data_IF_969742579607
#
_entry.id   IF_969742579607
#
_cell.length_a   1.000
_cell.length_b   1.000
_cell.length_c   1.000
_cell.angle_alpha   90.00
_cell.angle_beta   90.00
_cell.angle_gamma   90.00
#
_symmetry.space_group_name_H-M   'P 1'
#
loop_
_entity.id
_entity.type
_entity.pdbx_description
1 polymer ?
#
# COMPACT_ATOMS: atom_id res chain seq x y z
N UNK A 1 -72.16 -39.28 38.71
CA UNK A 1 -71.42 -40.18 39.01
C UNK A 1 -70.13 -39.76 37.95
N UNK A 2 -69.53 -38.51 38.18
CA UNK A 2 -68.11 -38.88 36.98
C UNK A 2 -66.98 -38.24 38.12
N UNK A 3 -66.01 -39.30 38.28
CA UNK A 3 -64.87 -39.40 38.85
C UNK A 3 -63.74 -38.57 38.57
N UNK A 4 -63.62 -37.51 39.99
CA UNK A 4 -61.99 -36.77 39.68
C UNK A 4 -61.24 -37.56 39.51
N UNK A 5 -60.24 -36.59 38.06
CA UNK A 5 -58.92 -37.03 38.23
C UNK A 5 -57.92 -35.92 38.50
N UNK A 6 -56.57 -36.16 39.22
CA UNK A 6 -55.96 -35.57 40.24
C UNK A 6 -54.63 -34.59 38.55
N UNK A 7 -54.56 -33.22 39.94
CA UNK A 7 -53.89 -32.36 39.18
C UNK A 7 -52.26 -33.20 39.10
N UNK A 8 -51.69 -33.36 37.83
CA UNK A 8 -50.29 -33.25 37.84
C UNK A 8 -49.45 -32.11 37.18
N UNK A 9 -48.82 -31.56 38.65
CA UNK A 9 -47.71 -30.49 37.65
C UNK A 9 -46.26 -31.07 37.44
N UNK A 10 -46.27 -30.82 35.79
CA UNK A 10 -45.02 -31.20 34.94
C UNK A 10 -44.33 -30.13 35.37
N UNK A 11 -43.11 -29.75 35.98
CA UNK A 11 -42.20 -28.95 35.74
C UNK A 11 -41.13 -28.70 34.73
N UNK A 12 -41.47 -27.69 33.53
CA UNK A 12 -40.70 -27.22 32.59
C UNK A 12 -39.45 -26.88 32.89
N UNK A 13 -38.47 -27.81 32.71
CA UNK A 13 -37.05 -27.47 33.12
C UNK A 13 -36.22 -26.94 31.62
N UNK A 14 -36.41 -25.80 31.11
CA UNK A 14 -35.65 -24.66 30.38
C UNK A 14 -34.82 -25.37 30.10
N UNK A 15 -34.24 -26.23 29.13
CA UNK A 15 -32.99 -26.28 28.60
C UNK A 15 -32.69 -25.33 28.22
N UNK A 16 -31.88 -24.04 27.91
CA UNK A 16 -31.28 -23.18 26.99
C UNK A 16 -30.42 -23.91 26.58
N UNK A 17 -30.65 -24.27 25.10
CA UNK A 17 -29.79 -24.77 24.08
C UNK A 17 -29.08 -23.29 23.65
N UNK A 18 -27.89 -23.42 23.98
CA UNK A 18 -27.01 -22.74 23.28
C UNK A 18 -26.93 -22.85 21.62
N UNK A 19 -27.44 -22.17 21.02
CA UNK A 19 -27.68 -22.24 19.71
C UNK A 19 -26.41 -22.12 18.83
N UNK A 20 -25.85 -22.59 17.94
CA UNK A 20 -24.64 -22.35 17.11
C UNK A 20 -24.27 -21.05 16.80
N UNK A 21 -23.78 -20.25 17.30
CA UNK A 21 -23.56 -19.06 16.30
C UNK A 21 -23.32 -19.51 15.44
N UNK A 22 -23.85 -18.76 14.48
CA UNK A 22 -23.95 -18.79 13.09
C UNK A 22 -22.66 -17.66 12.50
N UNK A 23 -21.84 -17.87 12.94
CA UNK A 23 -20.29 -17.53 12.35
C UNK A 23 -21.12 -18.07 10.63
N UNK A 24 -21.36 -16.69 9.87
CA UNK A 24 -21.59 -16.41 8.81
C UNK A 24 -20.34 -16.57 8.13
N UNK A 25 -19.66 -17.44 7.84
CA UNK A 25 -18.49 -17.71 6.52
C UNK A 25 -18.71 -16.09 5.90
N UNK A 26 -17.88 -15.26 5.96
CA UNK A 26 -17.73 -13.82 5.55
C UNK A 26 -17.65 -14.45 3.65
N UNK A 27 -18.08 -14.65 2.81
CA UNK A 27 -17.54 -14.89 1.69
C UNK A 27 -16.72 -14.27 1.00
N UNK A 28 -15.29 -15.03 0.76
CA UNK A 28 -14.22 -14.22 1.11
C UNK A 28 -14.20 -13.91 -0.68
N UNK A 29 -13.09 -12.44 -1.49
CA UNK A 29 -13.43 -12.13 -2.32
C UNK A 29 -14.08 -12.79 -3.53
N UNK A 30 -14.95 -12.51 -4.52
CA UNK A 30 -15.16 -13.01 -5.46
C UNK A 30 -14.37 -12.58 -6.91
N UNK A 31 -13.21 -13.02 -7.11
CA UNK A 31 -12.22 -12.98 -8.49
C UNK A 31 -12.87 -13.38 -9.84
N UNK A 32 -13.60 -12.29 -10.09
CA UNK A 32 -14.64 -11.95 -11.28
C UNK A 32 -14.06 -12.26 -12.54
N UNK A 33 -12.14 -13.01 -12.21
CA UNK A 33 -11.55 -13.49 -13.53
C UNK A 33 -10.87 -14.40 -12.87
N UNK A 34 -9.94 -15.47 -14.28
CA UNK A 34 -9.08 -16.42 -13.68
C UNK A 34 -7.78 -15.51 -13.94
N UNK A 35 -7.11 -15.73 -12.50
CA UNK A 35 -5.75 -15.12 -12.08
C UNK A 35 -5.05 -15.92 -13.88
N UNK A 36 -3.92 -14.94 -13.96
CA UNK A 36 -3.04 -15.13 -15.31
C UNK A 36 -1.54 -15.34 -14.71
N UNK A 37 -1.15 -16.35 -14.33
CA UNK A 37 0.25 -17.02 -14.18
C UNK A 37 1.10 -17.70 -14.99
N UNK A 38 0.61 -17.84 -15.99
CA UNK A 38 1.55 -18.08 -17.54
C UNK A 38 2.35 -17.25 -17.87
N UNK A 39 3.43 -16.73 -17.01
CA UNK A 39 4.59 -16.09 -18.16
C UNK A 39 5.36 -15.25 -16.84
N UNK A 40 5.56 -13.62 -16.76
CA UNK A 40 6.32 -13.26 -15.57
C UNK A 40 5.76 -11.87 -16.09
N UNK A 41 6.16 -11.29 -14.79
CA UNK A 41 5.53 -9.99 -14.40
C UNK A 41 7.04 -9.56 -14.58
N UNK A 42 6.12 -7.74 -15.30
CA UNK A 42 7.65 -7.20 -15.10
C UNK A 42 6.50 -5.41 -14.52
N UNK A 43 7.28 -4.77 -13.37
CA UNK A 43 6.60 -3.26 -12.57
C UNK A 43 7.65 -2.72 -13.27
N UNK A 44 6.85 -1.34 -14.15
CA UNK A 44 7.93 -0.19 -13.91
C UNK A 44 6.95 0.82 -13.00
N UNK A 45 7.52 1.94 -12.55
CA UNK A 45 6.96 3.01 -12.29
C UNK A 45 6.54 4.57 -13.37
N UNK A 46 5.38 4.45 -13.19
CA UNK A 46 5.06 5.88 -14.25
C UNK A 46 5.58 6.98 -13.45
N UNK A 47 6.60 7.52 -14.46
CA UNK A 47 7.38 8.71 -14.45
C UNK A 47 6.52 10.24 -14.91
N UNK A 48 5.78 10.15 -15.65
CA UNK A 48 4.88 10.82 -15.80
C UNK A 48 3.92 11.14 -14.73
N UNK A 49 3.18 10.60 -14.25
CA UNK A 49 2.13 10.20 -13.14
C UNK A 49 3.27 10.87 -12.33
N UNK A 50 3.97 10.36 -11.87
CA UNK A 50 4.67 11.24 -10.47
C UNK A 50 5.77 12.37 -11.11
N UNK A 51 5.98 12.92 -12.29
CA UNK A 51 6.60 14.23 -12.50
C UNK A 51 4.56 15.34 -12.43
N UNK A 52 3.73 14.71 -13.05
CA UNK A 52 2.72 15.99 -12.87
C UNK A 52 2.22 15.68 -11.21
N UNK A 53 2.16 14.94 -10.48
CA UNK A 53 1.62 14.82 -9.23
C UNK A 53 1.87 15.72 -8.25
N UNK A 54 3.27 15.61 -7.77
CA UNK A 54 3.70 16.19 -7.14
C UNK A 54 3.80 17.66 -6.39
N UNK A 55 3.59 17.54 -5.13
CA UNK A 55 3.45 19.44 -4.74
C UNK A 55 3.98 19.12 -3.23
N UNK A 56 4.94 20.44 -2.90
CA UNK A 56 4.64 21.02 -1.63
C UNK A 56 3.86 21.89 -1.07
N UNK A 57 3.48 21.98 0.53
CA UNK A 57 2.85 22.42 0.97
C UNK A 57 3.12 22.25 2.52
N UNK A 58 2.48 23.00 3.66
CA UNK A 58 2.57 22.92 4.82
C UNK A 58 0.98 22.12 4.95
N UNK A 59 1.52 21.08 5.92
CA UNK A 59 0.31 20.17 6.28
C UNK A 59 -0.05 20.22 7.96
N UNK A 60 -0.82 20.25 8.51
CA UNK A 60 -1.37 19.82 10.05
C UNK A 60 -1.43 18.40 10.36
N UNK A 61 -0.73 17.87 10.77
CA UNK A 61 -0.80 16.20 11.43
C UNK A 61 -1.51 16.52 12.80
N UNK A 62 -2.58 15.83 12.37
CA UNK A 62 -3.16 15.31 14.29
C UNK A 62 -2.67 14.83 14.69
N UNK A 63 -2.97 14.06 16.16
CA UNK A 63 -2.05 13.44 17.06
C UNK A 63 -2.94 11.67 16.52
N UNK A 64 -4.09 11.59 15.78
CA UNK A 64 -4.23 10.46 15.68
C UNK A 64 -4.45 10.43 14.27
N UNK A 65 -3.27 11.17 13.69
CA UNK A 65 -2.79 10.57 11.92
C UNK A 65 -2.34 9.63 12.00
N UNK A 66 -2.30 8.49 10.99
CA UNK A 66 -1.56 7.32 10.73
C UNK A 66 -0.33 7.80 10.80
N UNK A 67 0.01 8.90 10.07
CA UNK A 67 1.98 9.43 9.68
C UNK A 67 2.18 9.39 11.36
N UNK A 68 1.17 10.17 12.20
CA UNK A 68 2.04 10.20 13.76
C UNK A 68 1.84 8.51 14.38
N UNK A 69 0.88 7.57 13.80
CA UNK A 69 0.79 6.70 15.32
C UNK A 69 1.85 5.55 14.17
N UNK A 70 2.02 5.86 13.53
CA UNK A 70 2.81 4.51 12.89
C UNK A 70 3.88 5.22 11.78
N UNK A 71 3.99 6.14 11.52
CA UNK A 71 4.90 7.14 10.19
C UNK A 71 5.81 7.65 10.74
N UNK A 72 5.77 7.96 12.63
CA UNK A 72 7.12 8.59 13.31
C UNK A 72 7.09 9.81 13.04
N UNK A 73 6.13 10.46 12.66
CA UNK A 73 6.20 12.38 12.33
C UNK A 73 5.34 12.84 13.79
N UNK A 74 6.43 13.72 13.91
CA UNK A 74 5.70 14.21 15.20
C UNK A 74 4.21 15.45 15.02
N UNK A 75 3.35 15.16 15.71
CA UNK A 75 1.82 16.09 15.12
C UNK A 75 2.25 17.18 15.54
N UNK A 76 1.45 18.34 15.01
CA UNK A 76 1.82 19.71 14.24
C UNK A 76 1.98 20.15 12.84
N UNK A 77 1.82 21.35 12.59
CA UNK A 77 2.20 21.49 11.36
C UNK A 77 3.42 21.35 10.76
N UNK A 78 3.80 20.64 9.48
CA UNK A 78 5.12 19.97 8.74
C UNK A 78 5.08 20.83 7.81
N UNK A 79 6.28 21.14 6.96
CA UNK A 79 6.42 21.10 5.06
C UNK A 79 6.40 19.66 4.96
N UNK A 80 5.95 19.38 3.91
CA UNK A 80 5.89 18.40 3.21
C UNK A 80 5.70 18.28 1.53
N UNK A 81 6.03 17.05 0.84
CA UNK A 81 6.41 17.13 -0.27
C UNK A 81 5.54 15.38 -0.52
N UNK A 82 4.59 15.60 -1.08
CA UNK A 82 3.23 15.05 -1.58
C UNK A 82 3.29 14.50 -2.85
N UNK A 83 3.02 13.28 -3.43
CA UNK A 83 4.01 12.91 -5.08
C UNK A 83 2.53 11.33 -4.86
N UNK A 84 1.97 11.17 -6.08
CA UNK A 84 1.39 10.20 -6.29
C UNK A 84 2.57 8.75 -7.30
N UNK A 85 2.35 7.60 -6.70
CA UNK A 85 3.15 6.72 -7.56
C UNK A 85 2.20 5.84 -8.14
N UNK A 86 2.23 5.42 -9.20
CA UNK A 86 1.60 4.55 -9.89
C UNK A 86 2.72 3.15 -10.41
N UNK A 87 2.28 2.36 -9.90
CA UNK A 87 3.33 0.84 -10.45
C UNK A 87 2.55 -0.10 -11.54
N UNK A 88 2.95 -0.01 -12.79
CA UNK A 88 2.21 -0.73 -13.94
C UNK A 88 2.89 -1.87 -13.50
N UNK A 89 2.11 -3.15 -13.77
CA UNK A 89 2.44 -4.35 -14.53
C UNK A 89 2.70 -4.43 -15.87
N UNK A 90 3.60 -4.68 -16.61
CA UNK A 90 3.73 -4.58 -18.01
C UNK A 90 3.93 -6.17 -19.03
N UNK A 91 3.99 -6.97 -17.30
CA UNK A 91 4.43 -8.02 -18.27
C UNK A 91 3.56 -9.08 -18.90
N UNK A 92 3.46 -10.07 -19.30
CA UNK A 92 2.72 -11.16 -19.59
C UNK A 92 2.06 -12.00 -18.81
N UNK A 93 2.17 -11.91 -16.92
CA UNK A 93 1.37 -12.42 -16.42
C UNK A 93 1.56 -12.23 -15.01
N UNK A 94 0.40 -11.89 -13.97
CA UNK A 94 -0.14 -11.39 -12.99
C UNK A 94 0.90 -11.42 -11.71
N UNK A 95 1.68 -10.30 -11.31
CA UNK A 95 1.85 -10.47 -9.62
C UNK A 95 0.84 -11.58 -9.08
N UNK A 96 0.88 -12.47 -8.35
CA UNK A 96 0.46 -13.04 -7.29
C UNK A 96 0.75 -12.78 -6.22
N UNK A 97 0.36 -12.46 -5.07
CA UNK A 97 1.06 -12.52 -3.61
C UNK A 97 0.02 -13.84 -2.92
N UNK A 98 -1.39 -13.50 -2.74
CA UNK A 98 -2.36 -14.20 -2.21
C UNK A 98 -3.02 -13.56 -1.16
N UNK A 99 -3.17 -14.06 -0.01
CA UNK A 99 -4.09 -14.15 0.94
C UNK A 99 -2.78 -13.90 1.86
N UNK A 100 -2.78 -12.33 2.97
CA UNK A 100 -1.51 -12.34 3.88
C UNK A 100 -1.03 -13.06 5.13
N UNK A 101 -3.14 -13.54 5.09
CA UNK A 101 -2.97 -14.60 6.47
C UNK A 101 -2.36 -15.81 6.23
N UNK A 102 -1.98 -16.57 5.03
CA UNK A 102 -1.45 -17.53 4.73
C UNK A 102 -0.03 -17.47 5.24
N UNK A 103 0.65 -16.21 4.26
CA UNK A 103 2.08 -15.70 4.76
C UNK A 103 2.08 -15.37 6.25
N UNK A 104 1.56 -14.92 6.85
CA UNK A 104 2.04 -14.33 8.33
C UNK A 104 1.66 -15.71 9.29
N UNK A 105 0.65 -16.95 8.67
CA UNK A 105 0.94 -17.81 9.56
C UNK A 105 1.79 -18.74 9.28
N UNK A 106 2.35 -19.02 7.96
CA UNK A 106 3.63 -19.44 7.79
C UNK A 106 5.07 -18.76 8.01
N UNK A 107 4.96 -17.73 8.51
CA UNK A 107 6.07 -16.62 8.99
C UNK A 107 7.04 -16.08 8.04
N UNK A 108 6.33 -16.06 7.05
CA UNK A 108 7.99 -16.22 6.27
C UNK A 108 8.34 -14.69 5.90
N UNK A 109 7.82 -13.87 6.60
CA UNK A 109 8.50 -12.53 6.44
C UNK A 109 7.86 -11.32 5.48
N UNK A 110 6.86 -11.65 4.90
CA UNK A 110 6.62 -10.80 3.67
C UNK A 110 5.93 -9.90 4.00
N UNK A 111 4.70 -10.53 5.04
CA UNK A 111 3.98 -8.68 5.69
C UNK A 111 4.14 -8.66 7.21
N UNK A 112 3.68 -7.19 6.84
CA UNK A 112 3.39 -6.20 8.17
C UNK A 112 1.73 -6.23 8.90
N UNK A 113 1.99 -6.13 9.70
CA UNK A 113 0.49 -5.50 10.06
C UNK A 113 0.30 -3.89 10.36
N UNK A 114 -0.55 -3.20 9.61
CA UNK A 114 -0.38 -1.30 9.47
C UNK A 114 -1.72 -1.40 10.50
N UNK A 115 -1.94 -1.06 11.67
CA UNK A 115 -2.19 -0.77 12.66
C UNK A 115 -3.60 0.30 12.33
N UNK A 116 -3.03 1.00 12.03
CA UNK A 116 -3.80 2.56 11.90
C UNK A 116 -4.92 2.21 10.21
N UNK A 117 -4.27 1.26 9.33
CA UNK A 117 -4.95 0.85 8.22
C UNK A 117 -5.70 -0.10 8.38
N UNK A 118 -5.51 -1.11 9.25
CA UNK A 118 -6.10 -2.13 9.08
C UNK A 118 -5.93 -3.33 8.33
N UNK A 119 -4.55 -3.31 7.99
CA UNK A 119 -4.73 -4.29 7.26
C UNK A 119 -3.08 -4.61 6.94
N UNK A 120 -2.75 -5.72 5.89
CA UNK A 120 -1.41 -5.85 5.82
C UNK A 120 -0.71 -5.51 4.90
N UNK A 121 0.49 -5.22 5.21
CA UNK A 121 1.81 -4.50 4.35
C UNK A 121 2.41 -5.40 3.53
N UNK A 122 3.07 -5.52 2.40
CA UNK A 122 3.78 -6.46 1.63
C UNK A 122 5.35 -5.52 1.84
N UNK A 123 6.27 -6.15 1.94
CA UNK A 123 7.47 -5.98 2.71
C UNK A 123 8.49 -5.24 1.56
N UNK A 124 9.26 -4.91 1.46
CA UNK A 124 9.80 -4.22 0.39
C UNK A 124 9.31 -4.34 -1.01
N UNK A 125 8.38 -3.70 -1.51
CA UNK A 125 6.78 -3.10 -2.32
C UNK A 125 7.94 -2.18 -3.02
N UNK A 126 8.44 -1.26 -2.60
CA UNK A 126 8.76 0.10 -3.04
C UNK A 126 9.32 0.93 -2.30
N UNK A 127 10.83 1.79 -2.78
CA UNK A 127 11.61 2.75 -1.92
C UNK A 127 11.68 3.67 -2.42
N UNK A 128 11.14 4.88 -1.46
CA UNK A 128 10.75 6.26 -2.24
C UNK A 128 12.49 7.21 -1.68
N UNK A 129 13.03 7.85 -2.37
CA UNK A 129 13.76 8.77 -2.33
C UNK A 129 14.34 9.96 -2.48
N UNK A 130 14.50 11.01 -1.56
CA UNK A 130 14.56 12.72 -2.02
C UNK A 130 15.93 12.69 -2.13
N UNK A 131 16.85 13.23 -3.53
CA UNK A 131 18.03 13.13 -3.08
C UNK A 131 18.35 14.55 -4.09
N UNK A 132 19.25 14.96 -2.58
CA UNK A 132 19.88 16.32 -3.27
C UNK A 132 20.88 16.55 -4.55
N UNK A 133 20.62 17.40 -5.29
CA UNK A 133 20.91 17.34 -6.77
C UNK A 133 22.43 18.12 -6.73
N UNK A 134 22.84 18.79 -4.88
CA UNK A 134 23.74 19.71 -4.95
C UNK A 134 25.16 18.64 -4.36
N UNK A 135 24.80 17.43 -3.30
CA UNK A 135 25.57 16.41 -2.65
C UNK A 135 25.29 15.48 -2.52
N UNK A 136 24.03 14.79 -3.53
CA UNK A 136 23.87 13.40 -3.40
C UNK A 136 23.15 13.12 -1.68
N UNK A 137 23.28 13.73 -0.79
CA UNK A 137 22.15 13.29 -0.11
C UNK A 137 20.99 12.86 0.25
N UNK A 138 20.48 11.92 0.44
CA UNK A 138 19.34 10.69 0.63
C UNK A 138 18.56 11.13 1.93
N UNK A 139 16.85 11.39 1.49
CA UNK A 139 16.11 11.30 2.38
C UNK A 139 15.30 10.02 1.94
N UNK A 140 14.61 9.05 2.92
CA UNK A 140 13.71 8.35 2.42
C UNK A 140 12.22 8.84 2.85
N UNK A 141 11.24 8.05 2.33
CA UNK A 141 9.89 8.91 2.88
C UNK A 141 9.97 7.59 4.40
N UNK A 142 8.44 7.94 5.24
CA UNK A 142 8.62 7.39 6.09
C UNK A 142 7.46 5.70 5.99
N UNK A 143 7.09 6.02 4.34
CA UNK A 143 6.15 4.72 4.18
C UNK A 143 6.93 3.64 4.13
N UNK A 144 6.24 2.42 5.03
CA UNK A 144 6.72 1.01 5.31
C UNK A 144 6.32 -0.17 4.49
N UNK A 145 5.16 0.24 4.27
CA UNK A 145 4.28 -0.87 4.41
C UNK A 145 2.82 -0.53 2.90
N UNK A 146 2.83 -1.64 1.98
CA UNK A 146 2.29 -1.10 0.88
C UNK A 146 1.12 -2.70 0.84
N UNK A 147 -0.34 -1.97 0.86
CA UNK A 147 -1.19 -3.30 -0.05
C UNK A 147 -1.34 -2.96 -1.30
N UNK A 148 -1.36 -4.48 -2.23
CA UNK A 148 -1.02 -4.04 -3.47
C UNK A 148 -2.38 -5.09 -4.69
N UNK A 149 -3.03 -3.99 -5.16
CA UNK A 149 -3.83 -4.74 -5.38
C UNK A 149 -4.35 -3.41 -7.05
N UNK A 150 -5.13 -4.03 -7.89
CA UNK A 150 -5.37 -3.62 -8.84
C UNK A 150 -6.38 -2.27 -8.79
N UNK A 151 -5.69 -1.02 -8.87
CA UNK A 151 -6.28 0.13 -9.15
C UNK A 151 -6.83 0.75 -10.05
N UNK A 152 -5.81 1.16 -10.79
CA UNK A 152 -5.62 1.76 -12.36
C UNK A 152 -5.25 1.03 -13.28
N UNK A 153 -6.48 0.60 -14.10
CA UNK A 153 -6.49 0.40 -15.56
C UNK A 153 -5.25 0.94 -16.72
N UNK A 154 -4.16 0.34 -16.46
CA UNK A 154 -2.81 0.82 -17.77
C UNK A 154 -3.10 -0.32 -19.16
N UNK A 155 -3.01 0.37 -20.09
CA UNK A 155 -2.75 0.14 -21.45
C UNK A 155 -2.39 -0.87 -21.83
N UNK A 156 -2.17 -2.04 -21.45
CA UNK A 156 -1.51 -3.43 -22.65
C UNK A 156 -2.27 -3.30 -23.82
N UNK A 157 -1.73 -3.94 -25.32
CA UNK A 157 -2.38 -3.58 -26.76
C UNK A 157 -3.23 -4.48 -26.45
N UNK A 158 -5.13 -4.51 -26.59
CA UNK A 158 -5.89 -5.02 -26.37
C UNK A 158 -6.67 -4.65 -25.28
N UNK A 159 -6.67 -3.84 -24.62
CA UNK A 159 -7.44 -3.50 -23.87
C UNK A 159 -7.08 -4.26 -22.14
N UNK A 160 -7.53 -3.30 -21.19
CA UNK A 160 -7.72 -3.94 -19.94
C UNK A 160 -8.75 -4.94 -19.82
N UNK A 161 -8.42 -6.04 -19.28
CA UNK A 161 -9.49 -7.70 -18.67
C UNK A 161 -9.89 -7.33 -17.36
N UNK A 162 -10.76 -7.39 -16.55
CA UNK A 162 -11.31 -6.84 -15.47
C UNK A 162 -10.50 -7.33 -14.13
N UNK A 163 -10.38 -6.20 -13.53
CA UNK A 163 -9.51 -6.68 -12.11
C UNK A 163 -9.58 -7.98 -11.61
N UNK A 164 -7.94 -8.76 -10.59
CA UNK A 164 -8.51 -9.60 -10.00
C UNK A 164 -7.92 -9.43 -8.38
N UNK A 165 -7.29 -8.61 -8.08
CA UNK A 165 -6.84 -8.11 -7.04
C UNK A 165 -7.13 -6.92 -6.47
N UNK A 166 -7.92 -7.33 -5.24
CA UNK A 166 -9.40 -5.93 -4.33
C UNK A 166 -9.00 -6.24 -3.33
N UNK A 167 -7.89 -6.83 -2.56
CA UNK A 167 -8.37 -7.41 -0.73
C UNK A 167 -6.82 -7.40 -0.54
N UNK A 168 -6.42 -6.18 0.46
CA UNK A 168 -5.59 -5.99 1.49
C UNK A 168 -5.65 -7.06 2.66
N UNK A 169 -6.40 -7.45 2.55
CA UNK A 169 -6.55 -8.74 3.99
C UNK A 169 -6.51 -8.06 5.15
N UNK A 170 -6.79 -8.73 6.31
CA UNK A 170 -6.98 -8.09 7.60
C UNK A 170 -6.73 -9.30 8.48
N UNK A 171 -6.78 -9.52 9.62
CA UNK A 171 -6.31 -10.32 10.69
C UNK A 171 -7.41 -10.90 11.08
N UNK A 172 -7.20 -12.33 10.47
CA UNK A 172 -8.80 -12.92 10.13
C UNK A 172 -9.50 -12.99 9.33
N UNK A 173 -9.10 -11.85 8.23
CA UNK A 173 -9.91 -11.59 7.49
C UNK A 173 -9.41 -12.02 5.81
N UNK A 174 -9.48 -13.08 5.28
CA UNK A 174 -8.56 -13.06 3.76
C UNK A 174 -8.84 -11.90 2.58
N UNK A 175 -7.51 -12.20 2.24
CA UNK A 175 -7.27 -10.68 1.24
C UNK A 175 -7.01 -11.83 -0.13
N UNK A 176 -6.77 -10.95 -1.10
CA UNK A 176 -5.83 -11.58 -2.36
C UNK A 176 -5.22 -10.11 -2.89
N UNK A 177 -3.69 -10.26 -2.41
CA UNK A 177 -2.97 -9.43 -3.10
C UNK A 177 -2.18 -9.84 -4.17
N UNK A 178 -1.99 -8.89 -5.22
CA UNK A 178 -1.27 -9.11 -6.91
C UNK A 178 -1.74 -7.64 -7.44
N UNK A 179 -1.11 -7.73 -8.40
CA UNK A 179 -1.45 -6.77 -9.95
C UNK A 179 -1.18 -7.35 -11.12
N UNK A 180 -2.40 -7.33 -11.99
CA UNK A 180 -2.86 -7.66 -12.78
C UNK A 180 -2.34 -7.17 -13.82
N UNK A 181 -1.88 -8.42 -15.20
CA UNK A 181 -1.66 -7.84 -16.55
C UNK A 181 -2.20 -6.55 -16.64
N UNK A 182 -1.93 -5.42 -17.26
CA UNK A 182 -2.58 -4.16 -17.76
C UNK A 182 -2.85 -3.08 -16.65
N UNK A 183 -2.91 -3.79 -14.86
CA UNK A 183 -3.03 -2.96 -14.02
C UNK A 183 -2.17 -2.35 -13.55
N UNK A 184 -2.65 -1.25 -12.85
CA UNK A 184 -1.18 -0.57 -11.95
C UNK A 184 -1.96 -0.85 -10.48
N UNK A 185 -0.89 -0.72 -9.76
CA UNK A 185 -1.54 -0.23 -7.58
C UNK A 185 -0.90 1.25 -7.93
N UNK A 186 -1.88 1.95 -7.58
CA UNK A 186 -1.72 3.70 -7.73
C UNK A 186 -1.52 3.65 -5.84
N UNK A 187 -0.90 4.57 -5.38
CA UNK A 187 -0.92 5.49 -4.38
C UNK A 187 -1.14 6.67 -4.14
N UNK A 188 -2.36 7.40 -4.43
CA UNK A 188 -2.70 8.81 -4.71
C UNK A 188 -1.97 9.44 -3.32
N UNK A 189 -1.80 11.02 -4.10
CA UNK A 189 -0.59 12.01 -2.88
C UNK A 189 -1.00 12.16 -1.87
N UNK A 190 -2.86 12.09 -1.71
CA UNK A 190 -3.08 12.36 0.18
C UNK A 190 -3.07 10.81 0.80
N UNK A 191 -2.82 9.95 0.28
CA UNK A 191 -2.89 8.67 1.37
C UNK A 191 -2.03 9.27 2.48
N UNK A 192 -2.18 8.73 3.61
CA UNK A 192 -1.16 8.33 4.54
C UNK A 192 -0.33 7.91 4.37
N UNK A 193 1.44 8.52 4.53
CA UNK A 193 2.53 7.80 4.16
C UNK A 193 2.95 8.21 3.17
N UNK A 194 2.09 8.67 2.03
CA UNK A 194 2.42 9.07 0.50
C UNK A 194 3.21 10.26 0.70
N UNK A 195 4.31 10.55 1.39
CA UNK A 195 5.26 12.22 1.26
C UNK A 195 6.39 12.08 1.76
N UNK A 196 7.36 13.29 1.68
CA UNK A 196 8.64 13.40 2.14
C UNK A 196 8.18 14.26 3.41
N UNK A 197 8.98 14.37 4.74
CA UNK A 197 8.29 15.50 5.43
C UNK A 197 9.75 16.30 5.18
N UNK A 198 9.59 17.71 5.05
CA UNK A 198 10.95 18.35 4.85
C UNK A 198 11.70 19.28 6.11
N UNK A 199 11.31 19.03 7.15
CA UNK A 199 11.69 20.29 8.50
C UNK A 199 12.04 19.54 9.56
N UNK A 200 12.15 18.20 8.93
CA UNK A 200 12.78 17.12 10.31
C UNK A 200 11.94 16.47 10.82
N UNK A 201 10.64 16.88 11.28
CA UNK A 201 9.29 16.24 12.14
C UNK A 201 9.55 14.54 12.14
N UNK A 202 10.06 14.07 11.06
CA UNK A 202 10.21 12.84 11.45
C UNK A 202 11.57 12.00 11.58
N UNK A 203 12.63 12.78 12.39
CA UNK A 203 13.98 12.86 12.87
C UNK A 203 14.93 12.52 11.52
N UNK A 204 14.51 12.80 10.40
CA UNK A 204 15.56 13.59 9.30
C UNK A 204 15.94 14.63 9.22
N UNK A 205 17.21 14.87 9.20
CA UNK A 205 17.92 16.46 8.69
C UNK A 205 16.90 16.70 7.66
N UNK A 206 16.44 18.89 8.36
CA UNK A 206 15.80 19.13 7.61
C UNK A 206 16.32 19.47 5.91
N UNK A 207 15.63 19.35 5.27
CA UNK A 207 15.79 20.06 3.10
C UNK A 207 15.44 21.08 3.56
N UNK A 208 16.42 21.70 2.98
CA UNK A 208 16.59 22.73 2.45
C UNK A 208 15.74 23.21 1.01
N UNK A 209 15.29 24.27 0.99
CA UNK A 209 15.35 24.77 -0.64
C UNK A 209 16.50 24.44 -1.48
N UNK A 210 16.02 24.13 -2.68
CA UNK A 210 17.21 23.58 -3.57
C UNK A 210 16.11 22.94 -4.95
N UNK A 211 17.37 22.01 -5.68
CA UNK A 211 17.13 21.01 -6.78
C UNK A 211 17.25 19.73 -6.10
N UNK A 212 16.17 19.11 -6.48
CA UNK A 212 15.98 17.75 -5.91
C UNK A 212 15.79 16.49 -6.85
N UNK A 213 16.39 15.37 -6.64
CA UNK A 213 15.44 13.96 -7.60
C UNK A 213 14.42 13.67 -6.72
N UNK A 214 13.23 13.02 -6.84
CA UNK A 214 12.23 12.43 -6.84
C UNK A 214 12.66 10.63 -7.47
N UNK A 215 13.20 9.72 -6.89
CA UNK A 215 13.71 8.63 -6.69
C UNK A 215 12.57 7.42 -6.69
N UNK A 216 11.86 6.81 -7.45
CA UNK A 216 10.83 5.58 -6.78
C UNK A 216 11.64 4.56 -7.47
N UNK A 217 11.97 3.69 -6.91
CA UNK A 217 12.06 2.05 -7.14
C UNK A 217 11.44 0.96 -6.68
N UNK A 218 10.38 0.48 -7.76
CA UNK A 218 9.23 -0.71 -7.04
C UNK A 218 10.06 -1.61 -7.19
N UNK A 219 9.79 -2.91 -6.33
CA UNK A 219 10.58 -3.81 -6.37
C UNK A 219 12.27 -4.04 -6.67
N UNK A 220 12.18 -2.65 -5.23
CA UNK A 220 13.98 -2.82 -5.26
C UNK A 220 15.15 -4.09 -4.64
N UNK A 221 16.35 -3.83 -4.86
CA UNK A 221 17.16 -5.20 -4.94
C UNK A 221 17.58 -4.54 -3.83
N UNK A 222 18.13 -6.29 -3.13
CA UNK A 222 18.34 -5.89 -1.43
C UNK A 222 19.68 -7.12 -1.59
N UNK A 223 20.20 -6.73 -0.67
CA UNK A 223 21.15 -8.38 -0.27
C UNK A 223 20.30 -8.56 1.01
N UNK A 224 20.19 -9.86 0.89
CA UNK A 224 19.50 -10.83 1.67
C UNK A 224 20.68 -10.78 3.07
N UNK A 225 19.88 -10.77 4.19
CA UNK A 225 20.22 -11.01 5.82
C UNK A 225 20.65 -12.53 6.24
N UNK A 226 21.02 -13.15 7.09
CA UNK A 226 21.45 -14.33 6.99
C UNK A 226 19.91 -14.88 7.67
N UNK A 227 19.36 -15.53 6.80
CA UNK A 227 18.42 -16.47 7.16
C UNK A 227 16.86 -15.89 6.15
N UNK A 228 16.96 -14.60 5.49
CA UNK A 228 16.08 -14.16 4.53
C UNK A 228 15.96 -14.98 3.33
N UNK A 229 14.60 -15.01 3.07
CA UNK A 229 14.45 -15.16 1.71
C UNK A 229 15.08 -14.23 0.25
N UNK A 230 15.83 -15.10 -0.45
CA UNK A 230 16.43 -14.63 -1.81
C UNK A 230 15.33 -15.28 -2.78
N UNK A 231 14.28 -15.19 -3.05
CA UNK A 231 13.42 -15.79 -3.89
C UNK A 231 13.94 -15.74 -5.75
N UNK A 232 13.90 -14.47 -5.98
CA UNK A 232 14.36 -13.73 -7.42
C UNK A 232 15.33 -13.08 -7.39
N UNK A 233 16.44 -13.29 -7.79
CA UNK A 233 18.03 -12.43 -8.23
C UNK A 233 17.74 -11.85 -9.88
N UNK A 234 18.85 -10.81 -9.65
CA UNK A 234 19.26 -9.48 -10.72
C UNK A 234 20.22 -10.37 -11.70
N UNK A 235 20.54 -9.92 -12.69
CA UNK A 235 22.20 -10.18 -13.47
C UNK A 235 23.41 -9.94 -12.23
N UNK A 236 22.87 -8.68 -11.62
CA UNK A 236 23.95 -8.08 -10.25
C UNK A 236 24.18 -9.28 -9.49
N UNK A 237 23.61 -10.19 -9.14
CA UNK A 237 23.16 -10.94 -8.32
C UNK A 237 22.50 -10.21 -6.72
N UNK A 238 21.74 -9.08 -6.79
CA UNK A 238 20.99 -8.76 -5.83
C UNK A 238 19.29 -10.01 -5.72
N UNK A 239 18.70 -9.44 -4.53
CA UNK A 239 17.85 -10.18 -4.26
C UNK A 239 16.46 -9.47 -4.71
N UNK A 240 15.35 -9.88 -4.97
CA UNK A 240 14.16 -9.12 -5.01
C UNK A 240 13.24 -10.14 -4.56
N UNK A 241 12.26 -9.22 -4.20
CA UNK A 241 10.80 -9.49 -3.44
C UNK A 241 9.92 -10.25 -4.17
N UNK A 242 9.62 -9.98 -5.74
CA UNK A 242 8.76 -10.22 -7.07
C UNK A 242 9.64 -11.30 -7.85
N UNK A 243 8.77 -11.62 -8.56
CA UNK A 243 9.53 -12.42 -10.13
C UNK A 243 9.15 -11.04 -10.64
N UNK A 244 9.98 -10.84 -11.36
CA UNK A 244 10.15 -10.08 -13.22
C UNK A 244 11.13 -10.47 -14.02
N UNK A 245 10.64 -10.35 -15.67
CA UNK A 245 11.25 -10.51 -16.55
C UNK A 245 12.44 -9.15 -16.83
N UNK A 246 11.87 -8.37 -16.08
CA UNK A 246 12.72 -7.43 -16.65
C UNK A 246 13.28 -6.36 -15.07
N UNK A 247 14.21 -6.05 -14.68
CA UNK A 247 14.88 -5.42 -13.70
C UNK A 247 15.40 -4.27 -13.12
N UNK A 248 15.69 -3.67 -14.81
CA UNK A 248 16.14 -2.55 -15.40
C UNK A 248 15.00 -1.49 -15.75
N UNK A 249 13.96 -1.59 -15.47
CA UNK A 249 13.10 -0.54 -15.77
C UNK A 249 11.90 0.04 -14.38
N UNK A 250 12.48 -0.80 -13.31
CA UNK A 250 11.89 -0.56 -11.80
C UNK A 250 11.75 0.64 -11.34
N UNK A 251 12.74 1.75 -11.79
CA UNK A 251 13.10 2.96 -11.70
C UNK A 251 12.65 3.98 -12.34
N UNK A 252 11.55 5.13 -11.69
CA UNK A 252 11.68 6.39 -12.63
C UNK A 252 12.23 7.46 -11.37
N UNK A 253 12.87 8.51 -12.25
CA UNK A 253 13.38 9.69 -11.50
C UNK A 253 12.75 11.08 -12.10
N UNK A 254 12.25 11.84 -10.98
CA UNK A 254 11.91 13.05 -11.77
C UNK A 254 12.36 14.00 -11.04
N UNK A 255 13.42 15.09 -11.60
CA UNK A 255 13.67 16.57 -11.29
C UNK A 255 12.14 17.17 -10.30
N UNK A 256 13.33 17.92 -9.60
CA UNK A 256 12.12 18.90 -8.69
C UNK A 256 12.57 19.98 -8.05
N UNK A 257 12.05 21.05 -7.88
CA UNK A 257 12.44 22.38 -7.12
C UNK A 257 11.74 22.35 -5.69
N UNK A 258 12.26 21.98 -4.69
CA UNK A 258 11.94 22.66 -3.46
C UNK A 258 11.49 23.87 -3.13
N UNK A 259 10.53 25.04 -2.74
CA UNK A 259 10.79 26.16 -2.89
C UNK A 259 11.40 26.50 -1.37
N UNK A 260 11.94 27.69 -1.29
CA UNK A 260 11.79 28.35 -0.13
C UNK A 260 10.25 28.47 0.88
N UNK A 261 9.25 29.03 -0.09
CA UNK A 261 8.12 28.85 0.22
C UNK A 261 6.88 28.81 -0.78
N UNK A 262 5.93 27.52 -0.27
CA UNK A 262 5.34 27.10 -1.08
C UNK A 262 4.09 27.96 -1.84
N UNK A 263 3.34 28.86 -1.21
CA UNK A 263 2.60 29.35 -0.90
C UNK A 263 0.96 28.62 -1.14
N UNK A 264 -0.03 29.69 -0.40
CA UNK A 264 -1.12 28.99 0.12
C UNK A 264 -2.04 27.51 -0.97
N UNK A 265 -1.72 27.74 -2.33
CA UNK A 265 -1.86 26.31 -2.95
C UNK A 265 -1.18 24.91 -3.27
N UNK A 266 -0.22 25.14 -2.40
CA UNK A 266 1.34 24.81 -2.87
C UNK A 266 1.96 25.33 -4.16
N UNK A 267 3.22 24.16 -3.98
CA UNK A 267 3.97 24.38 -5.13
C UNK A 267 4.31 23.33 -5.77
N UNK A 268 4.12 23.07 -6.91
CA UNK A 268 4.55 21.98 -8.07
C UNK A 268 3.34 21.77 -9.04
N UNK A 269 3.35 20.73 -9.98
CA UNK A 269 2.51 20.08 -10.82
C UNK A 269 1.33 19.85 -10.03
N UNK A 270 1.38 19.23 -9.10
CA UNK A 270 0.54 18.61 -8.28
C UNK A 270 -0.34 20.15 -7.39
N UNK A 271 -0.46 21.39 -7.43
CA UNK A 271 -0.45 22.23 -6.49
C UNK A 271 -2.21 22.24 -7.59
N UNK A 272 -2.86 23.42 -6.05
CA UNK A 272 -4.32 23.62 -6.64
C UNK A 272 -5.53 23.24 -5.39
N UNK A 273 -4.80 21.83 -4.69
CA UNK A 273 -5.97 21.04 -4.16
C UNK A 273 -4.76 20.71 -3.06
N UNK A 274 -4.82 21.27 -1.84
CA UNK A 274 -4.02 20.88 -0.92
C UNK A 274 -4.96 20.50 0.05
N UNK A 275 -4.72 19.56 1.64
CA UNK A 275 -5.55 19.27 2.34
C UNK A 275 -4.82 18.51 3.49
N UNK A 276 -5.33 18.83 4.98
CA UNK A 276 -4.67 18.78 6.26
C UNK A 276 -5.57 17.01 6.05
N UNK A 277 -5.91 16.79 6.10
CA UNK A 277 -7.00 15.10 5.28
C UNK A 277 -6.02 14.43 4.73
N UNK A 278 -5.76 13.25 5.47
CA UNK A 278 -4.82 12.40 5.11
C UNK A 278 -6.26 10.81 4.91
N UNK A 279 -6.12 10.80 3.67
CA UNK A 279 -6.93 10.05 3.43
C UNK A 279 -6.39 8.14 3.61
N UNK A 280 -6.89 7.35 4.60
CA UNK A 280 -6.40 6.05 5.04
C UNK A 280 -6.60 5.52 3.36
N UNK A 281 -5.38 4.47 3.61
CA UNK A 281 -4.99 3.72 2.96
C UNK A 281 -6.30 2.46 2.71
N UNK A 282 -6.65 2.33 2.27
CA UNK A 282 -7.74 1.22 2.30
C UNK A 282 -8.16 0.44 0.78
N UNK A 283 -9.00 -0.28 0.87
CA UNK A 283 -9.62 -0.58 -0.77
C UNK A 283 -10.21 -0.24 -1.57
N UNK A 284 -10.30 1.37 -1.34
CA UNK A 284 -11.33 2.24 -1.75
C UNK A 284 -10.63 3.33 -2.11
N UNK A 285 -9.48 3.10 -2.58
CA UNK A 285 -8.61 4.33 -3.65
C UNK A 285 -8.91 5.09 -4.73
N UNK A 286 -8.72 6.16 -4.85
CA UNK A 286 -9.98 7.42 -5.59
C UNK A 286 -9.42 6.94 -7.04
N UNK A 287 -8.53 6.55 -7.71
CA UNK A 287 -7.70 6.38 -9.00
C UNK A 287 -8.30 5.02 -9.63
N UNK A 288 -9.28 4.35 -9.09
CA UNK A 288 -10.12 3.22 -9.47
C UNK A 288 -11.24 2.97 -10.50
#
# INVERSE_FOLDING_TARGET
>A
MRQNFIIGLAAAAALSACGPTDHRAVSGPQFDHVQDLDGTPDLIVDGQRLADSWVVYDQTFSTTACSVVEGGVAPGEHRVLRFTVTTPNIGDADIFIGDPNVHVAANDGLFEFATCHNHYHFRHYATYQLISANDGHIWRSAKRGFCMIDVTPWQSDGGVGSWVYHSCGRVGIPGNQGISVGYADTYFKFLGGQYFVLDGGDGQAPVPPGQYIIRITVNPPFTAAAGEPCLHTDLSGFCHQLPESDFTNNVAEVSITIPDRPGKTGFGPGSGNVTDTELIDDENRPDK
#
